data_IF_827692765886
#
_entry.id   IF_827692765886
#
_cell.length_a   1.000
_cell.length_b   1.000
_cell.length_c   1.000
_cell.angle_alpha   90.00
_cell.angle_beta   90.00
_cell.angle_gamma   90.00
#
_symmetry.space_group_name_H-M   'P 1'
#
loop_
_entity.id
_entity.type
_entity.pdbx_description
1 polymer ?
#
# COMPACT_ATOMS: atom_id res chain seq x y z
N UNK A 1 10.19 -2.15 8.43
CA UNK A 1 9.64 -0.54 8.33
C UNK A 1 8.77 -0.39 7.18
N UNK A 2 8.07 0.34 7.17
CA UNK A 2 6.89 0.95 6.95
C UNK A 2 6.74 2.04 5.90
N UNK A 3 6.11 2.19 4.57
CA UNK A 3 6.03 3.20 4.03
C UNK A 3 4.58 3.76 3.99
N UNK A 4 3.89 5.02 4.40
CA UNK A 4 2.64 5.48 4.12
C UNK A 4 2.93 6.25 2.99
N UNK A 5 1.74 6.49 2.17
CA UNK A 5 1.46 7.60 1.48
C UNK A 5 0.00 7.97 1.71
N UNK A 6 0.37 9.15 2.14
CA UNK A 6 -1.11 9.77 2.64
C UNK A 6 -1.20 10.79 1.61
N UNK A 7 -2.40 10.88 0.81
CA UNK A 7 -3.02 12.17 -0.08
C UNK A 7 -4.27 12.62 0.63
N UNK A 8 -4.24 13.95 0.51
CA UNK A 8 -4.96 15.24 0.84
C UNK A 8 -6.07 15.78 0.25
N UNK A 9 -6.90 15.13 -0.56
CA UNK A 9 -7.83 15.89 -1.50
C UNK A 9 -8.83 16.86 -1.26
N UNK A 10 -8.55 17.99 -1.39
CA UNK A 10 -9.58 19.18 -0.74
C UNK A 10 -9.56 19.98 -2.09
N UNK A 11 -10.65 20.31 -2.61
CA UNK A 11 -11.34 21.19 -3.80
C UNK A 11 -10.54 22.88 -4.07
N UNK A 12 -9.56 22.53 -5.07
CA UNK A 12 -9.22 23.91 -5.47
C UNK A 12 -7.78 24.58 -4.77
N UNK A 13 -7.28 24.34 -3.55
CA UNK A 13 -6.18 24.58 -3.43
C UNK A 13 -4.99 23.22 -3.49
N UNK A 14 -3.59 24.32 -3.74
CA UNK A 14 -2.39 23.02 -4.00
C UNK A 14 -2.76 21.88 -3.54
N UNK A 15 -2.51 21.07 -3.59
CA UNK A 15 -2.43 19.73 -2.72
C UNK A 15 -0.94 19.15 -2.18
N UNK A 16 -0.60 19.07 -1.97
CA UNK A 16 0.48 18.14 -0.96
C UNK A 16 0.85 16.93 -1.12
N UNK A 17 1.40 16.06 -1.86
CA UNK A 17 1.45 14.63 -1.20
C UNK A 17 2.66 14.50 -0.14
N UNK A 18 2.43 13.43 0.54
CA UNK A 18 3.26 12.84 1.90
C UNK A 18 3.80 11.81 1.58
N UNK A 19 4.70 11.51 1.61
CA UNK A 19 5.54 9.90 1.76
C UNK A 19 6.36 9.86 2.89
N UNK A 20 6.11 8.77 3.99
CA UNK A 20 6.32 8.94 5.46
C UNK A 20 6.74 7.64 5.09
N UNK A 21 8.77 7.60 6.12
CA UNK A 21 9.02 5.84 6.48
C UNK A 21 8.70 6.10 7.63
N UNK A 22 8.58 4.50 8.57
CA UNK A 22 8.32 4.68 9.58
C UNK A 22 9.63 3.37 9.90
N UNK A 23 10.06 3.17 11.05
CA UNK A 23 10.79 2.28 11.50
C UNK A 23 9.82 0.86 11.81
N UNK A 24 10.14 -0.43 12.69
CA UNK A 24 9.55 -1.15 13.11
C UNK A 24 9.12 -0.64 14.54
N UNK A 25 8.74 -0.26 14.79
CA UNK A 25 8.24 0.52 16.06
C UNK A 25 7.36 1.88 15.51
N UNK A 26 6.76 1.40 14.47
CA UNK A 26 6.11 2.81 13.97
C UNK A 26 6.55 4.37 13.94
N UNK A 27 7.85 4.24 14.34
CA UNK A 27 8.40 5.72 14.45
C UNK A 27 8.46 6.44 12.84
N UNK A 28 8.02 7.63 12.23
CA UNK A 28 8.26 8.19 11.40
C UNK A 28 10.22 8.67 11.76
N UNK A 29 11.30 8.18 10.57
CA UNK A 29 12.34 8.36 10.42
C UNK A 29 12.39 9.22 9.10
N UNK A 30 12.11 9.50 8.48
CA UNK A 30 11.86 10.10 6.90
C UNK A 30 10.65 10.56 6.52
N UNK A 31 10.56 11.34 6.02
CA UNK A 31 9.13 11.83 4.98
C UNK A 31 10.02 12.78 3.71
N UNK A 32 9.20 12.41 2.55
CA UNK A 32 8.98 13.60 1.37
C UNK A 32 7.91 14.01 1.43
N UNK A 33 7.69 15.38 0.75
CA UNK A 33 6.61 16.20 0.74
C UNK A 33 6.85 16.03 -1.18
N UNK A 34 5.55 16.42 -1.84
CA UNK A 34 5.31 16.46 -3.02
C UNK A 34 4.52 16.91 -3.77
N UNK A 35 4.46 17.78 -4.88
CA UNK A 35 3.18 18.80 -5.55
C UNK A 35 2.05 17.45 -5.97
N UNK A 36 1.23 17.87 -5.46
CA UNK A 36 -0.16 17.00 -5.91
C UNK A 36 -0.90 16.75 -6.96
N UNK A 37 -0.39 17.50 -7.86
CA UNK A 37 -0.63 17.93 -9.44
C UNK A 37 -0.18 16.98 -10.18
N UNK A 38 0.95 16.39 -10.12
CA UNK A 38 1.58 14.92 -10.82
C UNK A 38 0.83 14.45 -10.29
N UNK A 39 0.95 13.20 -11.47
CA UNK A 39 0.77 12.19 -11.51
C UNK A 39 1.04 10.96 -10.66
N UNK A 40 -0.08 10.92 -9.19
CA UNK A 40 0.54 10.49 -8.21
C UNK A 40 1.28 8.94 -8.05
N UNK A 41 0.84 8.23 -8.98
CA UNK A 41 1.14 6.84 -9.11
C UNK A 41 3.26 6.35 -9.81
N UNK A 42 3.26 7.49 -10.57
CA UNK A 42 4.87 7.14 -10.91
C UNK A 42 5.74 8.06 -9.59
N UNK A 43 5.18 8.90 -9.28
CA UNK A 43 6.19 9.81 -8.33
C UNK A 43 6.12 9.22 -6.69
N UNK A 44 5.19 8.14 -6.59
CA UNK A 44 5.18 7.17 -5.03
C UNK A 44 6.69 6.72 -5.52
N UNK A 45 7.21 5.79 -6.39
CA UNK A 45 8.14 5.17 -6.74
C UNK A 45 9.40 5.75 -6.39
N UNK A 46 9.79 6.74 -6.90
CA UNK A 46 10.69 7.79 -6.74
C UNK A 46 11.05 8.22 -5.21
N UNK A 47 9.47 8.82 -4.52
CA UNK A 47 9.53 9.04 -3.41
C UNK A 47 9.76 7.79 -2.35
N UNK A 48 9.62 6.51 -2.41
CA UNK A 48 10.20 5.54 -1.83
C UNK A 48 11.68 5.00 -2.30
N UNK A 49 12.34 5.10 -3.64
CA UNK A 49 13.78 5.25 -3.39
C UNK A 49 14.08 6.31 -2.82
N UNK A 50 14.33 7.53 -3.41
CA UNK A 50 14.91 8.37 -1.98
C UNK A 50 14.45 8.41 -0.84
N UNK A 51 13.64 7.85 -0.33
CA UNK A 51 13.31 8.00 1.17
C UNK A 51 14.43 6.46 1.86
N UNK A 52 14.28 5.86 1.09
CA UNK A 52 15.08 4.53 1.23
C UNK A 52 16.84 4.80 0.94
N UNK A 53 17.37 5.56 -0.07
CA UNK A 53 18.44 5.81 0.37
C UNK A 53 19.13 6.65 0.98
N UNK A 54 18.08 8.03 1.47
CA UNK A 54 18.33 9.09 1.81
C UNK A 54 18.49 8.51 3.39
N UNK A 55 17.79 8.00 4.22
CA UNK A 55 17.89 7.10 4.91
C UNK A 55 18.72 5.66 5.75
N UNK A 56 19.75 5.63 4.55
CA UNK A 56 20.24 4.32 4.20
C UNK A 56 19.59 2.80 4.68
N UNK A 57 18.08 2.93 4.21
CA UNK A 57 17.64 1.78 4.46
C UNK A 57 17.85 0.07 3.34
N UNK A 58 18.24 -0.38 4.00
CA UNK A 58 19.06 -1.67 3.36
C UNK A 58 18.72 -2.80 3.44
N UNK A 59 17.45 -3.16 4.26
CA UNK A 59 16.59 -4.04 4.64
C UNK A 59 15.22 -3.50 3.77
N UNK A 60 14.39 -5.13 3.54
CA UNK A 60 13.17 -5.60 3.29
C UNK A 60 11.93 -3.83 3.77
N UNK A 61 11.34 -3.94 3.15
CA UNK A 61 10.29 -2.79 3.59
C UNK A 61 9.18 -3.21 3.03
N UNK A 62 7.99 -2.94 3.85
CA UNK A 62 6.57 -2.81 3.28
C UNK A 62 5.74 -1.56 2.93
N UNK A 63 5.61 -1.44 1.56
CA UNK A 63 4.90 -0.52 0.95
C UNK A 63 3.64 -0.57 1.20
N UNK A 64 2.65 0.31 1.42
CA UNK A 64 1.68 0.97 1.69
C UNK A 64 1.00 2.00 1.23
N UNK A 65 -0.22 1.62 0.20
CA UNK A 65 -0.78 2.48 -0.42
C UNK A 65 -2.54 2.57 -0.45
N UNK A 66 -2.64 3.67 -0.79
CA UNK A 66 -4.29 2.98 -0.59
C UNK A 66 -4.62 3.04 -2.49
N UNK A 67 -6.06 2.43 -2.98
CA UNK A 67 -6.53 2.29 -3.94
C UNK A 67 -6.02 3.46 -5.19
N UNK A 68 -5.56 4.69 -4.78
CA UNK A 68 -5.45 5.23 -5.71
C UNK A 68 -3.62 5.19 -6.57
N UNK A 69 -2.94 4.13 -5.72
CA UNK A 69 -1.71 4.15 -6.05
C UNK A 69 -1.40 2.77 -6.45
N UNK A 70 -2.37 1.71 -6.38
CA UNK A 70 -2.73 0.69 -6.67
C UNK A 70 -2.56 0.56 -8.09
N UNK A 71 -1.62 0.28 -9.01
CA UNK A 71 -0.82 -0.18 -10.15
C UNK A 71 0.02 -0.88 -10.71
N UNK A 72 -0.16 -1.89 -11.69
CA UNK A 72 0.79 -3.02 -11.61
C UNK A 72 2.19 -2.91 -11.47
N UNK A 73 2.64 -1.11 -12.19
CA UNK A 73 3.99 -1.04 -11.77
C UNK A 73 4.39 -0.64 -10.68
N UNK A 74 3.79 -0.24 -9.60
CA UNK A 74 4.20 0.02 -8.29
C UNK A 74 4.02 -1.15 -7.31
N UNK A 75 3.29 -2.51 -7.80
CA UNK A 75 3.60 -3.70 -7.48
C UNK A 75 4.86 -4.20 -7.47
N UNK A 76 4.61 -4.35 -9.06
CA UNK A 76 6.23 -4.83 -9.54
C UNK A 76 7.41 -3.90 -9.57
N UNK A 77 7.40 -2.52 -9.03
CA UNK A 77 8.67 -1.82 -8.69
C UNK A 77 8.92 -2.49 -6.89
N UNK A 78 7.91 -2.89 -5.87
CA UNK A 78 8.23 -3.30 -4.93
C UNK A 78 8.57 -4.85 -4.69
N UNK A 79 8.32 -5.63 -5.82
CA UNK A 79 8.57 -6.69 -6.11
C UNK A 79 9.87 -7.16 -6.46
N UNK A 80 10.44 -5.96 -7.43
CA UNK A 80 11.72 -5.85 -7.96
C UNK A 80 12.84 -5.07 -6.82
N UNK A 81 11.96 -4.35 -5.89
CA UNK A 81 13.02 -4.20 -5.17
C UNK A 81 13.22 -5.27 -3.40
N UNK A 82 12.63 -6.49 -3.76
CA UNK A 82 12.38 -7.19 -2.80
C UNK A 82 11.46 -6.72 -1.45
N UNK A 83 10.82 -5.87 -1.96
CA UNK A 83 10.25 -5.58 -1.14
C UNK A 83 8.43 -5.95 -0.94
N UNK A 84 7.63 -5.97 0.44
CA UNK A 84 6.02 -6.36 0.98
C UNK A 84 5.24 -5.50 0.44
N UNK A 85 4.17 -5.75 -0.05
CA UNK A 85 2.65 -4.63 -0.04
C UNK A 85 1.82 -5.04 0.17
N UNK A 86 1.33 -4.12 0.47
CA UNK A 86 -0.07 -3.69 1.30
C UNK A 86 -1.43 -2.97 0.27
N UNK A 87 -1.77 -2.90 -0.88
CA UNK A 87 -2.13 -2.11 -1.15
C UNK A 87 -4.02 -2.43 -1.99
N UNK A 88 -4.89 -1.03 -0.63
CA UNK A 88 -6.20 -1.52 -1.03
C UNK A 88 -6.40 -1.62 -2.67
N UNK A 89 -7.82 -2.36 -2.80
CA UNK A 89 -8.25 -2.05 -4.08
C UNK A 89 -9.66 -2.02 -3.93
N UNK A 90 -10.44 -1.57 -4.88
CA UNK A 90 -11.92 -1.44 -4.91
C UNK A 90 -12.83 -2.63 -6.08
N UNK A 91 -13.32 -2.82 -4.82
CA UNK A 91 -14.28 -4.39 -5.42
C UNK A 91 -14.93 -4.02 -5.87
N UNK A 92 -15.96 -3.13 -6.37
CA UNK A 92 -17.02 -3.08 -7.62
C UNK A 92 -15.85 -2.72 -9.25
N UNK A 93 -14.60 -2.26 -8.95
CA UNK A 93 -13.61 -2.14 -10.18
C UNK A 93 -12.72 -3.65 -10.12
N UNK A 94 -12.96 -4.59 -9.91
CA UNK A 94 -12.37 -6.39 -9.88
C UNK A 94 -13.30 -6.74 -10.90
N UNK A 95 -11.88 -7.28 -11.83
CA UNK A 95 -12.22 -8.20 -13.21
C UNK A 95 -13.09 -9.06 -12.01
N UNK A 96 -14.22 -9.98 -12.84
CA UNK A 96 -15.31 -10.45 -12.54
C UNK A 96 -15.30 -12.06 -11.61
N UNK A 97 -13.82 -12.65 -12.54
CA UNK A 97 -13.53 -13.40 -11.86
C UNK A 97 -12.74 -13.44 -10.24
N UNK A 98 -12.02 -11.80 -9.96
CA UNK A 98 -11.61 -11.76 -8.81
C UNK A 98 -12.87 -11.66 -7.57
N UNK A 99 -13.51 -10.66 -8.20
CA UNK A 99 -15.18 -10.24 -7.30
C UNK A 99 -15.94 -11.49 -6.93
N UNK A 100 -16.05 -12.17 -8.09
CA UNK A 100 -16.87 -13.64 -7.59
C UNK A 100 -15.92 -14.24 -6.35
N UNK A 101 -14.74 -14.23 -6.01
CA UNK A 101 -13.75 -14.93 -5.61
C UNK A 101 -13.70 -14.11 -3.80
N UNK A 102 -13.86 -12.91 -3.97
CA UNK A 102 -13.77 -11.97 -2.90
C UNK A 102 -15.37 -12.34 -2.31
N UNK A 103 -16.45 -11.82 -3.19
CA UNK A 103 -17.42 -11.58 -2.27
C UNK A 103 -18.28 -13.27 -2.09
N UNK A 104 -17.74 -14.32 -2.38
CA UNK A 104 -17.79 -15.95 -1.61
C UNK A 104 -17.64 -15.33 -0.44
N UNK A 105 -18.62 -16.27 0.31
CA UNK A 105 -18.05 -15.91 1.69
C UNK A 105 -17.52 -17.41 2.44
N UNK A 106 -17.26 -18.44 1.63
CA UNK A 106 -16.28 -19.26 2.24
C UNK A 106 -14.67 -19.06 2.06
N UNK A 107 -13.74 -20.12 2.90
CA UNK A 107 -12.17 -19.84 3.13
C UNK A 107 -12.29 -18.58 3.65
N UNK A 108 -13.20 -17.72 3.90
CA UNK A 108 -12.66 -16.36 4.63
C UNK A 108 -12.26 -17.19 6.43
N UNK A 109 -11.04 -16.99 6.84
CA UNK A 109 -10.78 -17.31 8.54
C UNK A 109 -10.88 -16.01 9.37
N UNK A 110 -10.97 -15.96 10.23
CA UNK A 110 -11.12 -14.90 11.86
C UNK A 110 -9.86 -14.41 12.02
N UNK A 111 -9.53 -13.33 12.07
CA UNK A 111 -8.13 -13.03 13.02
C UNK A 111 -8.54 -12.29 14.23
N UNK A 112 -8.39 -12.85 15.01
CA UNK A 112 -9.36 -12.57 16.92
C UNK A 112 -8.04 -11.68 17.52
N UNK A 113 -8.17 -10.84 18.52
CA UNK A 113 -8.12 -10.22 19.05
C UNK A 113 -7.17 -11.25 20.55
N UNK A 114 -6.52 -10.99 21.75
CA UNK A 114 -6.57 -12.17 22.80
C UNK A 114 -7.31 -11.87 23.31
N UNK A 115 -8.88 -11.05 23.89
CA UNK A 115 -10.17 -11.35 23.82
C UNK A 115 -11.06 -11.95 22.83
N UNK A 116 -10.79 -12.71 22.28
CA UNK A 116 -11.40 -13.62 21.13
C UNK A 116 -12.24 -12.67 20.17
N UNK A 117 -12.33 -10.94 20.19
CA UNK A 117 -13.23 -10.40 19.28
C UNK A 117 -12.73 -10.50 17.67
N UNK A 118 -12.91 -10.33 16.88
CA UNK A 118 -12.91 -10.88 15.48
C UNK A 118 -12.34 -9.07 14.81
N UNK A 119 -11.10 -9.22 14.45
CA UNK A 119 -10.76 -8.26 14.23
C UNK A 119 -10.62 -7.49 13.14
N UNK A 120 -10.30 -8.57 12.20
CA UNK A 120 -10.45 -9.01 10.40
C UNK A 120 -10.20 -10.30 9.82
N UNK A 121 -10.90 -10.60 8.47
CA UNK A 121 -10.80 -11.72 8.06
C UNK A 121 -9.97 -11.54 6.79
N UNK A 122 -9.51 -13.06 6.54
CA UNK A 122 -8.70 -12.98 5.71
C UNK A 122 -8.66 -14.10 4.72
N UNK A 123 -8.53 -14.11 3.25
CA UNK A 123 -8.71 -15.23 2.57
C UNK A 123 -7.66 -15.44 1.62
N UNK A 124 -6.44 -16.37 1.52
CA UNK A 124 -5.60 -16.22 0.49
C UNK A 124 -5.92 -16.83 -0.60
N UNK A 125 -5.06 -16.46 -1.93
CA UNK A 125 -5.77 -16.65 -3.16
C UNK A 125 -4.02 -17.50 -3.24
N UNK A 126 -4.24 -18.58 -3.69
CA UNK A 126 -3.00 -19.31 -4.51
C UNK A 126 -2.45 -19.41 -5.87
N UNK A 127 -3.77 -19.06 -6.58
CA UNK A 127 -4.09 -19.01 -8.02
C UNK A 127 -3.60 -17.02 -8.36
N UNK A 128 -3.23 -17.15 -9.58
CA UNK A 128 -2.92 -15.74 -10.18
C UNK A 128 -4.19 -15.52 -11.06
N UNK A 129 -4.73 -14.73 -10.16
CA UNK A 129 -5.89 -13.85 -11.51
C UNK A 129 -5.58 -13.14 -12.80
N UNK A 130 -4.60 -13.69 -13.84
CA UNK A 130 -4.67 -13.44 -15.16
C UNK A 130 -5.25 -13.31 -15.96
#
# INVERSE_FOLDING_TARGET
MHFYGIFLKKNKEPIVGLGLLLDANQIPIGMKLFPGNQSEKPVIRNVIDELKTRNSVSGRTIQIADKGLNCSENIFHAVKNGDRYIFSKSVKQLPEKEKTWVLLPNDYRDVKNAKGDVLYRIKECIDDFE
#
